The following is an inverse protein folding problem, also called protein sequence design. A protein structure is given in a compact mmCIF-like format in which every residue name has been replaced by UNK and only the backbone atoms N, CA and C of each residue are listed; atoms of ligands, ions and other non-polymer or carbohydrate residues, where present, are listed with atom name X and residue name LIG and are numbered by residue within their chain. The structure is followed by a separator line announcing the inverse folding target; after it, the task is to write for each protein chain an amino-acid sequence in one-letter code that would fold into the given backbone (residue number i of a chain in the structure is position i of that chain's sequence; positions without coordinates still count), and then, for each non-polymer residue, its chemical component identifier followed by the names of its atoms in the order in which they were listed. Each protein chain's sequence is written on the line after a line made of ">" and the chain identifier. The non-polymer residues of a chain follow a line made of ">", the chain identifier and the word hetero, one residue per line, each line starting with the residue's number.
data_IF_720588488796
#
_entry.id   IF_720588488796
#
_cell.length_a   1.000
_cell.length_b   1.000
_cell.length_c   1.000
_cell.angle_alpha   90.00
_cell.angle_beta   90.00
_cell.angle_gamma   90.00
#
_symmetry.space_group_name_H-M   'P 1'
#
loop_
_entity.id
_entity.type
_entity.pdbx_description
1 polymer ?
#
# COMPACT_ATOMS: atom_id res chain seq x y z
N UNK A 1 17.52 4.08 19.14
CA UNK A 1 18.33 4.11 18.52
C UNK A 1 18.19 2.90 18.28
N UNK A 2 18.47 3.42 16.57
CA UNK A 2 18.66 3.63 15.49
C UNK A 2 17.69 4.71 14.70
N UNK A 3 17.68 5.48 14.48
CA UNK A 3 17.17 5.95 13.50
C UNK A 3 16.42 6.22 12.07
N UNK A 4 18.24 5.58 11.48
CA UNK A 4 18.42 5.04 10.32
C UNK A 4 17.81 3.53 9.80
N UNK A 5 17.15 3.01 10.87
CA UNK A 5 16.68 2.04 10.65
C UNK A 5 15.35 1.96 10.42
N UNK A 6 14.58 2.76 11.54
CA UNK A 6 13.15 3.05 11.00
C UNK A 6 12.80 3.43 9.54
N UNK A 7 13.26 4.68 8.96
CA UNK A 7 12.75 5.18 8.32
C UNK A 7 12.97 3.73 6.96
N UNK A 8 13.52 3.12 6.57
CA UNK A 8 14.03 1.97 5.62
C UNK A 8 12.88 0.95 6.24
N UNK A 9 12.66 0.57 7.62
CA UNK A 9 11.22 -0.19 7.71
C UNK A 9 10.47 0.43 6.97
N UNK A 10 9.98 1.42 7.56
CA UNK A 10 8.39 2.17 7.09
C UNK A 10 8.26 1.92 5.23
N UNK A 11 9.45 2.71 4.74
CA UNK A 11 9.97 2.67 3.07
C UNK A 11 9.59 1.25 2.74
N UNK A 12 9.91 0.24 3.25
CA UNK A 12 10.34 -1.28 2.89
C UNK A 12 8.36 -1.50 3.19
N UNK A 13 7.98 -0.98 4.16
CA UNK A 13 6.58 -1.62 4.38
C UNK A 13 5.29 -1.08 3.41
N UNK A 14 5.70 0.51 2.96
CA UNK A 14 5.14 1.01 1.79
C UNK A 14 5.79 0.52 0.76
N UNK A 15 6.80 -0.02 0.21
CA UNK A 15 7.18 0.04 -0.79
C UNK A 15 6.15 -1.78 -1.36
N UNK A 16 6.00 -2.36 -0.12
CA UNK A 16 5.15 -3.23 -0.35
C UNK A 16 3.38 -3.09 -0.55
N UNK A 17 3.42 -2.37 0.21
CA UNK A 17 1.67 -1.73 -0.12
C UNK A 17 1.82 -1.34 -1.39
N UNK A 18 2.17 -0.62 -2.01
CA UNK A 18 2.50 0.42 -3.35
C UNK A 18 2.40 -1.61 -4.37
N UNK A 19 3.38 -2.05 -4.17
CA UNK A 19 2.64 -3.31 -5.05
C UNK A 19 1.66 -3.71 -4.76
N UNK A 20 1.29 -4.50 -4.02
CA UNK A 20 -0.05 -4.63 -3.96
C UNK A 20 -1.08 -4.10 -4.59
N UNK A 21 -1.28 -2.85 -4.14
CA UNK A 21 -1.71 -1.54 -4.88
C UNK A 21 -1.75 -1.58 -6.10
N UNK A 22 -0.95 -1.79 -6.50
CA UNK A 22 -0.88 -2.27 -8.40
C UNK A 22 -1.50 -3.37 -8.64
N UNK A 23 -1.14 -4.55 -8.13
CA UNK A 23 -1.71 -5.55 -8.02
C UNK A 23 -2.95 -6.02 -8.42
N UNK A 24 -3.96 -4.81 -7.57
CA UNK A 24 -5.31 -5.21 -7.35
C UNK A 24 -5.96 -4.22 -8.46
N UNK A 25 -5.55 -2.96 -8.57
CA UNK A 25 -5.36 -1.78 -9.83
C UNK A 25 -5.52 -2.82 -11.27
N UNK A 26 -4.17 -3.25 -11.67
CA UNK A 26 -4.17 -4.18 -12.52
C UNK A 26 -4.78 -5.14 -12.98
N UNK A 27 -5.60 -5.65 -11.96
CA UNK A 27 -6.46 -7.08 -11.87
C UNK A 27 -7.91 -6.16 -12.36
N UNK A 28 -8.16 -5.65 -11.90
CA UNK A 28 -9.65 -4.53 -11.92
C UNK A 28 -9.88 -4.06 -13.51
N UNK A 29 -8.57 -4.00 -14.25
CA UNK A 29 -8.61 -3.48 -15.81
C UNK A 29 -8.77 -4.86 -16.59
N UNK A 30 -8.33 -6.28 -15.98
CA UNK A 30 -8.48 -7.50 -16.54
C UNK A 30 -9.93 -8.19 -16.76
N UNK A 31 -10.66 -7.69 -15.38
CA UNK A 31 -12.01 -7.73 -15.01
C UNK A 31 -12.44 -6.99 -13.92
N UNK A 32 -13.91 -7.48 -14.38
CA UNK A 32 -14.61 -7.34 -13.04
C UNK A 32 -14.20 -7.77 -11.63
N UNK A 33 -13.95 -6.55 -10.77
CA UNK A 33 -14.14 -7.25 -9.27
C UNK A 33 -15.11 -7.27 -8.61
N UNK A 34 -15.33 -8.25 -8.29
CA UNK A 34 -16.58 -8.43 -7.35
C UNK A 34 -17.10 -7.80 -5.74
N UNK A 35 -17.69 -7.03 -5.18
CA UNK A 35 -17.95 -6.29 -4.33
C UNK A 35 -16.94 -6.87 -2.90
N UNK A 36 -16.44 -7.60 -2.88
CA UNK A 36 -15.75 -8.47 -1.85
C UNK A 36 -13.73 -7.10 -1.85
N UNK A 37 -13.76 -8.06 -3.62
CA UNK A 37 -12.44 -7.47 -4.36
C UNK A 37 -12.25 -5.95 -4.53
N UNK A 38 -13.40 -5.28 -4.39
CA UNK A 38 -13.42 -3.88 -4.33
C UNK A 38 -13.36 -2.67 -3.10
N UNK A 39 -13.80 -3.70 -2.22
CA UNK A 39 -13.36 -3.67 -0.97
C UNK A 39 -12.09 -3.05 -0.25
N UNK A 40 -11.47 -4.55 -0.73
CA UNK A 40 -9.85 -4.88 -0.32
C UNK A 40 -8.97 -4.00 -1.65
N UNK A 41 -9.61 -3.31 -2.41
CA UNK A 41 -8.90 -2.50 -3.35
C UNK A 41 -8.92 -1.43 -2.63
N UNK A 42 -10.06 -0.55 -1.97
CA UNK A 42 -10.10 0.72 -1.03
C UNK A 42 -9.41 0.47 0.20
N UNK A 43 -9.20 -0.41 0.88
CA UNK A 43 -8.55 -0.64 2.10
C UNK A 43 -6.84 -0.67 1.81
N UNK A 44 -6.61 -1.16 0.65
CA UNK A 44 -5.10 -1.32 -0.13
C UNK A 44 -5.00 -0.04 -0.40
N UNK A 45 -5.70 1.34 -0.90
CA UNK A 45 -5.60 1.82 -1.16
C UNK A 45 -5.30 3.10 0.06
N UNK A 46 -6.27 2.76 1.33
CA UNK A 46 -6.20 3.66 2.42
C UNK A 46 -5.21 3.41 3.24
N UNK A 47 -4.40 2.25 3.33
CA UNK A 47 -2.92 1.78 4.09
C UNK A 47 -1.79 2.31 3.51
N UNK A 48 -2.13 2.10 2.18
CA UNK A 48 -0.69 2.49 1.44
C UNK A 48 -0.72 3.94 1.74
N UNK A 49 -1.57 4.49 1.54
CA UNK A 49 -1.45 6.13 1.08
C UNK A 49 -0.93 6.56 3.09
N UNK A 50 -1.69 6.08 3.85
CA UNK A 50 -1.21 5.99 5.34
C UNK A 50 0.29 5.45 5.16
N UNK A 51 0.78 4.76 4.98
CA UNK A 51 2.26 4.12 5.09
C UNK A 51 3.29 5.38 4.60
N UNK A 52 2.58 5.71 3.11
CA UNK A 52 3.15 6.86 2.44
C UNK A 52 3.53 8.22 3.70
N UNK A 53 2.25 8.38 4.10
CA UNK A 53 2.12 9.86 4.91
C UNK A 53 3.49 9.61 6.06
N UNK A 54 2.96 8.30 6.93
CA UNK A 54 3.95 7.77 7.44
C UNK A 54 5.86 7.80 7.27
N UNK A 55 5.97 7.65 6.09
CA UNK A 55 7.42 7.19 5.31
C UNK A 55 7.64 8.86 5.22
N UNK A 56 7.04 9.94 4.98
CA UNK A 56 7.45 11.15 4.49
C UNK A 56 7.54 12.34 5.57
N UNK A 57 7.29 11.44 7.41
CA UNK A 57 7.25 12.01 8.62
C UNK A 57 8.70 11.82 8.86
N UNK A 58 8.91 10.35 8.92
CA UNK A 58 10.29 10.42 9.57
C UNK A 58 11.44 11.09 8.53
#
# INVERSE_FOLDING_TARGET
>A
MNQDIRWEQQFSNYSKALIELKSAVELSKVRLLSKLEKQGLIQCFEYTYELAWKTLKD
#
